data_IF_787649787622
#
_entry.id   IF_787649787622
#
_cell.length_a   1.000
_cell.length_b   1.000
_cell.length_c   1.000
_cell.angle_alpha   90.00
_cell.angle_beta   90.00
_cell.angle_gamma   90.00
#
_symmetry.space_group_name_H-M   'P 1'
#
loop_
_entity.id
_entity.type
_entity.pdbx_description
1 polymer ?
#
# COMPACT_ATOMS: atom_id res chain seq x y z
N UNK A 1 20.76 4.52 33.98
CA UNK A 1 19.91 3.56 33.07
C UNK A 1 18.24 4.21 32.97
N UNK A 2 18.02 4.69 34.60
CA UNK A 2 16.44 5.58 34.65
C UNK A 2 16.07 6.71 34.02
N UNK A 3 17.59 7.57 33.80
CA UNK A 3 17.32 8.86 33.41
C UNK A 3 16.53 8.91 31.81
N UNK A 4 17.16 7.66 31.06
CA UNK A 4 16.92 7.22 29.92
C UNK A 4 15.66 7.69 29.28
N UNK A 5 15.15 6.53 30.63
CA UNK A 5 13.38 6.25 30.36
C UNK A 5 12.61 7.23 30.58
N UNK A 6 13.05 8.25 32.01
CA UNK A 6 12.17 9.40 31.93
C UNK A 6 12.42 9.89 30.79
N UNK A 7 13.51 10.46 30.55
CA UNK A 7 13.27 11.21 29.30
C UNK A 7 13.04 11.22 27.78
N UNK A 8 12.88 10.02 27.84
CA UNK A 8 11.91 9.75 26.51
C UNK A 8 10.70 8.51 26.77
N UNK A 9 9.81 8.63 28.06
CA UNK A 9 8.60 7.78 28.37
C UNK A 9 7.41 8.56 27.26
N UNK A 10 7.41 9.82 27.45
CA UNK A 10 6.50 10.43 26.39
C UNK A 10 6.69 9.94 24.99
N UNK A 11 7.65 9.53 24.45
CA UNK A 11 7.88 8.82 23.25
C UNK A 11 6.94 7.71 23.12
N UNK A 12 7.62 6.42 23.86
CA UNK A 12 7.08 5.59 24.41
C UNK A 12 5.32 5.08 24.37
N UNK A 13 4.95 6.21 24.99
CA UNK A 13 3.64 6.32 25.89
C UNK A 13 2.79 6.82 24.25
N UNK A 14 3.19 7.52 23.01
CA UNK A 14 2.91 7.48 22.15
C UNK A 14 3.28 6.63 20.72
N UNK A 15 3.92 5.83 20.93
CA UNK A 15 3.70 5.34 19.81
C UNK A 15 3.16 3.85 20.48
N UNK A 16 3.06 4.00 21.77
CA UNK A 16 1.80 2.69 22.07
C UNK A 16 0.50 3.35 22.14
N UNK A 17 0.12 4.78 21.83
CA UNK A 17 -0.84 4.67 21.32
C UNK A 17 -1.59 5.52 20.17
N UNK A 18 -0.58 5.35 19.67
CA UNK A 18 -0.58 5.17 17.67
C UNK A 18 -0.78 3.76 17.70
N UNK A 19 -0.06 2.78 17.70
CA UNK A 19 -0.49 1.36 17.82
C UNK A 19 -1.89 0.64 18.44
N UNK A 20 -2.15 1.27 19.28
CA UNK A 20 -3.71 0.94 20.02
C UNK A 20 -4.89 1.81 19.33
N UNK A 21 -4.69 3.12 18.90
CA UNK A 21 -5.47 3.64 17.98
C UNK A 21 -5.67 2.66 16.42
N UNK A 22 -4.60 2.52 15.93
CA UNK A 22 -4.60 1.60 14.57
C UNK A 22 -5.37 0.38 14.95
N UNK A 23 -4.67 -0.52 15.91
CA UNK A 23 -4.99 -1.76 16.68
C UNK A 23 -6.91 -1.58 16.59
N UNK A 24 -7.05 -0.64 17.08
CA UNK A 24 -9.01 -0.28 17.77
C UNK A 24 -9.57 -0.33 16.42
N UNK A 25 -8.54 0.42 15.56
CA UNK A 25 -9.39 1.17 14.25
C UNK A 25 -9.51 0.19 12.65
N UNK A 26 -8.59 -0.86 13.01
CA UNK A 26 -8.67 -2.17 12.19
C UNK A 26 -10.37 -3.07 12.50
N UNK A 27 -10.68 -3.20 11.84
CA UNK A 27 -12.02 -3.62 11.72
C UNK A 27 -11.25 -4.95 11.14
N UNK A 28 -11.95 -5.39 12.19
CA UNK A 28 -11.40 -7.14 11.63
C UNK A 28 -12.60 -8.04 10.89
N UNK A 29 -13.63 -7.19 10.72
CA UNK A 29 -14.59 -7.29 9.77
C UNK A 29 -14.82 -6.83 8.60
N UNK A 30 -14.16 -5.98 7.86
CA UNK A 30 -14.44 -4.95 6.64
C UNK A 30 -13.62 -5.34 5.31
N UNK A 31 -14.65 -6.75 4.68
CA UNK A 31 -14.61 -6.98 3.70
C UNK A 31 -14.99 -5.93 2.26
N UNK A 32 -13.53 -5.79 2.10
CA UNK A 32 -14.16 -4.32 1.25
C UNK A 32 -14.55 -4.92 -0.29
N UNK A 33 -15.23 -6.20 -0.28
CA UNK A 33 -16.56 -6.48 -1.18
C UNK A 33 -17.87 -6.28 -1.39
N UNK A 34 -18.21 -5.01 -0.71
CA UNK A 34 -19.39 -4.24 -0.77
C UNK A 34 -19.23 -3.33 -2.21
N UNK A 35 -18.56 -2.74 -2.42
CA UNK A 35 -18.59 -1.60 -3.01
C UNK A 35 -18.41 -2.56 -4.88
N UNK A 36 -17.33 -3.16 -5.25
CA UNK A 36 -17.78 -4.19 -6.17
C UNK A 36 -18.78 -5.06 -6.21
N UNK A 37 -19.10 -5.70 -5.32
CA UNK A 37 -20.96 -6.08 -5.29
C UNK A 37 -21.97 -5.23 -6.10
N UNK A 38 -21.83 -3.84 -5.35
CA UNK A 38 -22.79 -3.39 -5.48
C UNK A 38 -22.58 -2.70 -6.58
N UNK A 39 -21.55 -2.27 -7.05
CA UNK A 39 -21.30 -1.84 -8.81
C UNK A 39 -21.96 -3.22 -9.66
N UNK A 40 -21.16 -4.53 -9.68
CA UNK A 40 -21.80 -5.59 -10.50
C UNK A 40 -23.51 -5.73 -10.55
N UNK A 41 -23.83 -5.58 -9.11
CA UNK A 41 -25.59 -5.78 -8.91
C UNK A 41 -26.25 -4.94 -9.74
N UNK A 42 -26.12 -3.38 -10.00
CA UNK A 42 -26.78 -2.46 -10.69
C UNK A 42 -26.82 -2.80 -12.36
N UNK A 43 -25.26 -3.18 -12.31
CA UNK A 43 -25.02 -3.26 -14.23
C UNK A 43 -25.29 -4.57 -14.67
N UNK A 44 -26.11 -5.73 -13.73
CA UNK A 44 -26.65 -6.96 -13.87
C UNK A 44 -24.97 -7.61 -14.50
N UNK A 45 -24.31 -7.60 -14.18
CA UNK A 45 -22.81 -7.96 -14.94
C UNK A 45 -22.37 -7.69 -16.26
N UNK A 46 -23.44 -7.03 -16.87
CA UNK A 46 -22.57 -6.06 -18.44
C UNK A 46 -22.22 -5.11 -18.35
N UNK A 47 -20.42 -5.42 -18.12
CA UNK A 47 -19.79 -4.11 -18.18
C UNK A 47 -19.43 -3.27 -19.56
N UNK A 48 -19.30 -2.24 -19.94
CA UNK A 48 -18.92 -1.79 -21.07
C UNK A 48 -17.76 -1.71 -21.59
N UNK A 49 -17.14 -2.53 -22.78
CA UNK A 49 -16.11 -2.89 -23.41
C UNK A 49 -15.67 -1.39 -23.59
N UNK A 50 -14.28 -1.36 -22.64
CA UNK A 50 -13.41 -0.24 -22.76
C UNK A 50 -12.47 -0.37 -23.59
N UNK A 51 -11.93 0.12 -24.34
CA UNK A 51 -10.79 -0.22 -24.97
C UNK A 51 -9.72 -0.59 -24.45
N UNK A 52 -9.46 0.62 -23.67
CA UNK A 52 -7.87 0.72 -22.75
C UNK A 52 -7.52 -0.72 -21.69
N UNK A 53 -8.84 -1.16 -21.66
CA UNK A 53 -8.65 -1.99 -21.13
C UNK A 53 -8.51 -3.41 -21.71
N UNK A 54 -8.90 -3.44 -22.80
CA UNK A 54 -8.89 -4.37 -23.72
C UNK A 54 -7.08 -4.30 -24.24
N UNK A 55 -6.87 -3.37 -24.52
CA UNK A 55 -5.38 -2.53 -24.98
C UNK A 55 -4.28 -3.14 -24.22
N UNK A 56 -4.62 -2.60 -22.98
CA UNK A 56 -3.93 -3.17 -21.53
C UNK A 56 -3.44 -4.63 -21.41
N UNK A 57 -4.41 -5.54 -21.55
CA UNK A 57 -4.72 -6.88 -21.20
C UNK A 57 -4.14 -7.69 -22.25
N UNK A 58 -3.89 -7.06 -23.68
CA UNK A 58 -2.70 -7.44 -24.56
C UNK A 58 -1.45 -7.12 -24.60
N UNK A 59 -1.29 -5.56 -24.22
CA UNK A 59 -0.05 -5.22 -23.93
C UNK A 59 0.60 -6.18 -22.40
N UNK A 60 0.05 -5.97 -21.54
CA UNK A 60 0.54 -6.74 -20.16
C UNK A 60 0.94 -8.12 -20.29
N UNK A 61 0.26 -9.15 -21.44
CA UNK A 61 0.08 -10.59 -21.48
C UNK A 61 1.55 -10.93 -21.42
N UNK A 62 2.80 -10.37 -22.20
CA UNK A 62 4.20 -10.91 -22.43
C UNK A 62 4.72 -11.06 -21.56
N UNK A 63 4.37 -9.79 -20.52
CA UNK A 63 5.32 -9.19 -19.60
C UNK A 63 4.67 -10.79 -18.04
N UNK A 64 3.43 -10.62 -18.21
CA UNK A 64 2.99 -11.79 -17.35
C UNK A 64 3.07 -13.44 -17.53
N UNK A 65 3.58 -13.63 -18.79
CA UNK A 65 3.29 -15.06 -19.27
C UNK A 65 5.10 -15.55 -18.79
N UNK A 66 5.93 -14.17 -19.37
CA UNK A 66 7.51 -14.36 -19.07
C UNK A 66 7.85 -14.57 -17.37
N UNK A 67 7.06 -13.77 -16.43
CA UNK A 67 7.62 -13.65 -15.50
C UNK A 67 6.75 -15.36 -14.88
N UNK A 68 5.56 -15.62 -14.85
CA UNK A 68 5.39 -16.85 -14.93
C UNK A 68 6.28 -18.00 -15.00
N UNK A 69 7.17 -18.12 -16.63
CA UNK A 69 7.92 -19.07 -17.18
C UNK A 69 9.36 -18.75 -16.69
N UNK A 70 9.66 -17.87 -16.42
CA UNK A 70 11.49 -17.67 -15.85
C UNK A 70 11.46 -17.11 -14.58
N UNK A 71 10.55 -17.18 -13.46
CA UNK A 71 10.42 -15.68 -12.68
C UNK A 71 11.55 -15.03 -12.70
N UNK A 72 11.47 -14.54 -13.75
CA UNK A 72 12.29 -13.03 -14.07
C UNK A 72 11.41 -11.75 -14.48
N UNK A 73 11.91 -10.69 -14.14
CA UNK A 73 11.56 -9.61 -14.43
C UNK A 73 11.24 -9.20 -15.75
N UNK A 74 10.85 -8.68 -16.96
CA UNK A 74 11.27 -8.34 -17.99
C UNK A 74 10.88 -6.55 -17.85
N UNK A 75 12.15 -5.58 -18.42
CA UNK A 75 12.46 -4.53 -18.56
C UNK A 75 11.57 -3.94 -19.86
N UNK A 76 11.70 -4.76 -20.72
CA UNK A 76 11.51 -4.32 -21.50
C UNK A 76 10.64 -5.51 -23.00
N UNK A 77 9.15 -4.83 -23.07
CA UNK A 77 8.49 -5.82 -23.86
C UNK A 77 8.49 -5.66 -25.42
N UNK A 78 8.64 -6.89 -26.07
CA UNK A 78 8.88 -7.10 -27.72
C UNK A 78 6.94 -6.68 -28.22
N UNK A 79 5.88 -7.52 -26.96
CA UNK A 79 4.54 -7.00 -27.61
C UNK A 79 3.82 -5.93 -27.81
N UNK A 80 4.60 -4.45 -28.01
CA UNK A 80 4.16 -3.39 -28.65
C UNK A 80 5.03 -3.47 -30.07
N UNK A 81 4.16 -2.77 -30.60
CA UNK A 81 5.16 -2.47 -31.81
C UNK A 81 6.71 -2.07 -32.34
N UNK A 82 7.18 -1.28 -31.39
CA UNK A 82 8.99 -0.98 -31.20
C UNK A 82 9.43 -1.59 -30.10
N UNK A 83 8.56 -2.43 -29.01
CA UNK A 83 8.68 -2.58 -27.91
C UNK A 83 8.22 -1.11 -26.95
N UNK A 84 8.43 -1.16 -25.68
CA UNK A 84 7.98 -0.73 -24.35
C UNK A 84 8.51 -1.02 -23.22
N UNK A 85 9.23 -0.02 -22.19
CA UNK A 85 9.46 -0.28 -21.07
C UNK A 85 8.35 -0.97 -20.37
N UNK A 86 8.78 -1.75 -19.93
CA UNK A 86 7.20 -3.13 -19.33
C UNK A 86 6.94 -2.37 -18.02
N UNK A 87 7.74 -1.55 -17.29
CA UNK A 87 7.54 -0.46 -16.09
C UNK A 87 6.14 0.22 -16.33
N UNK A 88 5.96 0.42 -17.31
CA UNK A 88 4.70 1.45 -17.62
C UNK A 88 3.50 0.73 -18.10
N UNK A 89 3.87 -0.90 -18.34
CA UNK A 89 2.32 -1.38 -18.09
C UNK A 89 2.29 -2.18 -16.89
N UNK A 90 2.94 -2.71 -16.60
CA UNK A 90 3.42 -4.04 -15.27
C UNK A 90 4.50 -3.41 -14.37
N UNK A 91 4.03 -3.08 -13.30
CA UNK A 91 4.93 -2.93 -12.60
C UNK A 91 5.92 -4.12 -12.20
N UNK A 92 7.45 -4.27 -12.54
CA UNK A 92 7.96 -5.85 -12.59
C UNK A 92 8.39 -5.93 -10.88
N UNK A 93 8.66 -5.46 -10.10
CA UNK A 93 9.52 -5.06 -8.98
C UNK A 93 8.51 -5.13 -8.06
N UNK A 94 8.60 -6.28 -7.23
CA UNK A 94 8.17 -6.36 -5.84
C UNK A 94 8.61 -5.61 -5.06
N UNK A 95 7.28 -4.64 -4.08
CA UNK A 95 8.26 -4.23 -3.20
C UNK A 95 8.76 -4.10 -1.84
N UNK A 96 10.04 -4.43 -1.74
CA UNK A 96 10.54 -5.82 -0.95
C UNK A 96 10.82 -5.25 0.92
N UNK A 97 11.08 -3.90 0.72
CA UNK A 97 11.20 -3.50 1.93
C UNK A 97 9.72 -3.04 2.68
N UNK A 98 8.57 -2.09 1.81
CA UNK A 98 7.47 -1.78 2.43
C UNK A 98 6.47 -2.90 2.19
N UNK A 99 6.88 -4.00 1.88
CA UNK A 99 5.84 -5.24 2.12
C UNK A 99 6.39 -5.66 3.75
N UNK A 100 7.60 -5.72 4.31
CA UNK A 100 7.97 -5.91 5.60
C UNK A 100 7.21 -5.20 6.58
N UNK A 101 6.96 -4.02 5.98
CA UNK A 101 6.56 -2.57 6.84
C UNK A 101 4.71 -2.71 6.93
N UNK A 102 4.12 -3.35 6.14
CA UNK A 102 2.84 -3.51 6.21
C UNK A 102 2.28 -4.36 7.82
N UNK A 103 2.59 -3.76 8.42
CA UNK A 103 1.66 -5.01 9.40
C UNK A 103 0.81 -3.65 10.25
N UNK A 104 -0.99 -3.83 10.61
CA UNK A 104 -1.21 -5.27 9.85
C UNK A 104 -1.85 -5.50 8.65
N UNK A 105 -1.91 -6.66 8.41
CA UNK A 105 -2.18 -7.73 6.96
C UNK A 105 -2.91 -6.91 6.16
N UNK A 106 -4.22 -7.04 7.06
CA UNK A 106 -5.56 -6.69 6.68
C UNK A 106 -6.39 -5.44 7.80
N UNK A 107 -7.48 -4.97 6.73
CA UNK A 107 -7.40 -4.57 5.58
C UNK A 107 -6.11 -3.50 4.82
N UNK A 108 -6.40 -3.74 3.44
CA UNK A 108 -4.56 -3.32 3.23
C UNK A 108 -5.15 -1.75 3.10
N UNK A 109 -6.27 -1.12 3.20
CA UNK A 109 -6.46 0.62 2.98
C UNK A 109 -5.88 1.01 4.61
N UNK A 110 -5.73 0.18 5.87
CA UNK A 110 -5.85 1.08 7.10
C UNK A 110 -4.49 0.64 7.34
N UNK A 111 -3.45 -0.17 6.58
CA UNK A 111 -2.61 -0.33 6.63
C UNK A 111 -1.07 0.62 6.08
N UNK A 112 -1.68 0.99 4.88
CA UNK A 112 -1.11 2.14 4.20
C UNK A 112 -1.41 3.47 4.89
N UNK A 113 -2.81 3.71 5.47
CA UNK A 113 -3.15 4.96 6.71
C UNK A 113 -2.13 4.61 7.97
N UNK A 114 -2.22 4.00 8.55
CA UNK A 114 -0.79 3.24 9.56
C UNK A 114 0.32 3.95 9.22
N UNK A 115 0.57 3.50 7.73
CA UNK A 115 2.34 3.54 7.52
C UNK A 115 2.63 5.71 7.19
N UNK A 116 1.41 5.91 6.68
CA UNK A 116 1.59 7.53 6.26
C UNK A 116 1.52 7.85 7.95
N UNK A 117 0.68 7.74 8.88
CA UNK A 117 0.77 8.31 10.00
C UNK A 117 2.06 7.81 10.63
N UNK A 118 2.92 6.84 10.65
CA UNK A 118 3.60 6.96 11.45
C UNK A 118 4.76 7.22 10.52
N UNK A 119 5.34 7.25 9.53
CA UNK A 119 5.85 7.99 8.67
C UNK A 119 6.37 9.60 9.08
N UNK A 120 4.87 9.96 8.80
CA UNK A 120 4.38 11.52 9.35
C UNK A 120 5.26 11.78 10.88
N UNK A 121 4.56 10.85 11.74
CA UNK A 121 5.34 10.85 13.10
C UNK A 121 6.58 10.83 13.13
N UNK A 122 7.28 10.14 12.42
CA UNK A 122 8.93 10.42 12.25
C UNK A 122 9.50 11.61 11.68
N UNK A 123 9.01 11.92 10.65
CA UNK A 123 9.53 13.17 9.72
C UNK A 123 9.27 14.37 11.00
N UNK A 124 7.70 14.37 11.90
CA UNK A 124 7.68 15.50 12.65
C UNK A 124 8.88 15.41 13.65
N UNK A 125 9.23 14.39 14.13
CA UNK A 125 10.17 14.68 15.10
C UNK A 125 11.59 14.52 14.92
N UNK A 126 11.99 14.46 13.70
CA UNK A 126 12.88 14.51 12.86
C UNK A 126 13.37 16.30 12.64
N UNK A 127 11.83 17.24 13.06
CA UNK A 127 12.35 18.27 12.93
C UNK A 127 12.19 19.07 14.30
N UNK A 128 12.42 18.09 15.43
CA UNK A 128 12.06 18.33 16.90
C UNK A 128 10.97 19.42 17.18
N UNK A 129 9.69 18.67 16.61
CA UNK A 129 8.77 19.15 16.72
C UNK A 129 8.10 17.95 18.54
N UNK A 130 7.46 19.23 19.04
CA UNK A 130 7.30 18.40 20.36
C UNK A 130 5.96 17.35 20.30
N UNK A 131 6.76 16.08 20.94
CA UNK A 131 6.00 14.74 20.50
C UNK A 131 4.58 14.87 20.45
N UNK A 132 3.84 15.15 21.53
CA UNK A 132 2.40 15.71 21.59
C UNK A 132 1.61 16.60 20.50
N UNK A 133 2.49 17.11 19.69
CA UNK A 133 2.31 17.96 18.63
C UNK A 133 2.16 17.73 17.48
N UNK A 134 3.18 16.65 17.04
CA UNK A 134 3.73 15.71 16.60
C UNK A 134 2.53 14.72 16.19
N UNK A 135 2.43 14.02 17.12
CA UNK A 135 1.19 13.19 17.32
C UNK A 135 -0.05 13.45 16.79
N UNK A 136 -0.54 15.12 16.96
CA UNK A 136 -2.07 15.77 16.28
C UNK A 136 -1.59 15.98 14.88
N UNK A 137 -0.11 16.37 14.28
CA UNK A 137 0.09 16.52 13.36
C UNK A 137 -0.09 15.59 12.43
N UNK A 138 0.36 14.24 12.83
CA UNK A 138 0.53 12.97 12.13
C UNK A 138 -0.74 12.30 11.48
#
# INVERSE_FOLDING_TARGET
MQDFVKKYKSYFIILGLIILVTGAFVPRNLDIKPLSKVFKGYFQGKVPVQHDIVEYQGASREVSDYIESEDRTILWTNALFCGMPAQVISNPTKPILIRHLLFPTKPGVWSKIFLYVFCAFIMLLSFKVRPWLALVGA
#
